data_IF_734798843402
#
_entry.id   IF_734798843402
#
_cell.length_a   1.000
_cell.length_b   1.000
_cell.length_c   1.000
_cell.angle_alpha   90.00
_cell.angle_beta   90.00
_cell.angle_gamma   90.00
#
_symmetry.space_group_name_H-M   'P 1'
#
loop_
_entity.id
_entity.type
_entity.pdbx_description
1 polymer ?
#
# COMPACT_ATOMS: atom_id res chain seq x y z
N UNK A 1 -23.50 -28.86 -7.62
CA UNK A 1 -22.91 -27.61 -8.26
C UNK A 1 -21.44 -27.78 -7.96
N UNK A 2 -20.77 -27.97 -8.57
CA UNK A 2 -18.81 -27.74 -8.07
C UNK A 2 -18.83 -25.97 -7.64
N UNK A 3 -17.76 -26.14 -6.77
CA UNK A 3 -17.62 -24.74 -5.79
C UNK A 3 -16.59 -24.61 -6.88
N UNK A 4 -16.69 -23.59 -7.65
CA UNK A 4 -15.07 -23.09 -8.12
C UNK A 4 -14.13 -22.90 -6.84
N UNK A 5 -13.27 -23.53 -6.94
CA UNK A 5 -12.31 -22.95 -5.71
C UNK A 5 -11.72 -21.72 -6.43
N UNK A 6 -11.85 -20.57 -5.86
CA UNK A 6 -11.44 -19.60 -6.17
C UNK A 6 -9.80 -19.92 -5.73
N UNK A 7 -9.11 -18.77 -6.04
CA UNK A 7 -7.60 -19.03 -5.60
C UNK A 7 -7.37 -18.95 -4.04
N UNK A 8 -6.66 -19.34 -3.67
CA UNK A 8 -6.48 -19.29 -1.74
C UNK A 8 -6.25 -17.72 -1.47
N UNK A 9 -6.71 -17.24 -0.44
CA UNK A 9 -7.07 -16.05 -0.02
C UNK A 9 -5.37 -15.61 0.33
N UNK A 10 -5.13 -16.53 1.03
CA UNK A 10 -3.66 -16.32 1.39
C UNK A 10 -2.11 -15.58 -0.12
N UNK A 11 -2.70 -16.77 -1.02
CA UNK A 11 -1.77 -16.35 -2.13
C UNK A 11 -2.36 -15.15 -2.76
N UNK A 12 -3.79 -14.57 -2.63
CA UNK A 12 -4.37 -13.44 -3.33
C UNK A 12 -3.82 -11.99 -2.46
N UNK A 13 -3.71 -12.55 -1.29
CA UNK A 13 -3.06 -11.55 -0.13
C UNK A 13 -1.60 -11.42 -0.51
N UNK A 14 -0.80 -12.00 -0.74
CA UNK A 14 1.06 -11.72 -1.12
C UNK A 14 0.97 -11.25 -2.03
N UNK A 15 -0.13 -11.49 -2.96
CA UNK A 15 0.23 -10.90 -4.21
C UNK A 15 -0.15 -9.78 -4.85
N UNK A 16 -1.45 -8.99 -3.61
CA UNK A 16 -1.88 -7.82 -3.75
C UNK A 16 -0.86 -7.16 -2.90
N UNK A 17 -0.10 -7.40 -2.00
CA UNK A 17 1.42 -7.02 -1.61
C UNK A 17 2.29 -6.70 -2.47
N UNK A 18 2.96 -8.10 -3.28
CA UNK A 18 3.88 -7.89 -4.59
C UNK A 18 3.47 -7.20 -5.51
N UNK A 19 2.47 -6.84 -6.16
CA UNK A 19 2.12 -6.33 -7.08
C UNK A 19 2.27 -4.88 -6.62
N UNK A 20 1.70 -4.16 -5.54
CA UNK A 20 1.92 -2.50 -5.59
C UNK A 20 3.67 -2.29 -4.98
N UNK A 21 4.13 -2.89 -4.54
CA UNK A 21 5.57 -3.39 -4.51
C UNK A 21 6.25 -3.38 -5.38
N UNK A 22 6.17 -4.13 -6.50
CA UNK A 22 6.62 -4.43 -7.58
C UNK A 22 6.08 -2.95 -8.27
N UNK A 23 5.28 -2.32 -8.65
CA UNK A 23 5.22 -1.13 -8.90
C UNK A 23 5.92 -0.24 -8.73
N UNK A 24 6.32 0.24 -7.21
CA UNK A 24 7.07 0.91 -6.36
C UNK A 24 8.63 0.49 -6.75
N UNK A 25 9.13 -0.52 -6.69
CA UNK A 25 10.18 -0.85 -7.14
C UNK A 25 10.53 -0.33 -8.35
N UNK A 26 9.77 -0.65 -8.74
CA UNK A 26 9.73 -0.07 -10.75
C UNK A 26 10.02 1.54 -11.17
N UNK A 27 9.98 2.03 -9.99
CA UNK A 27 10.18 3.31 -9.91
C UNK A 27 8.41 4.34 -10.59
N UNK A 28 7.40 3.07 -10.62
CA UNK A 28 5.94 3.91 -10.13
C UNK A 28 5.68 4.18 -9.07
N UNK A 29 5.35 5.57 -8.83
CA UNK A 29 4.38 5.84 -7.67
C UNK A 29 3.46 6.75 -7.98
N UNK A 30 2.78 7.03 -8.90
CA UNK A 30 1.69 7.41 -9.59
C UNK A 30 0.35 6.15 -8.71
N UNK A 31 -0.74 6.89 -7.78
CA UNK A 31 -2.12 6.68 -7.54
C UNK A 31 -2.83 5.50 -7.87
N UNK A 32 -2.90 6.07 -8.93
CA UNK A 32 -3.62 5.65 -10.21
C UNK A 32 -3.31 4.26 -10.96
N UNK A 33 -2.16 4.14 -11.25
CA UNK A 33 -1.42 2.85 -11.74
C UNK A 33 -1.01 1.71 -10.64
N UNK A 34 -0.59 2.33 -9.87
CA UNK A 34 -0.83 1.29 -8.28
C UNK A 34 -2.05 0.78 -7.67
N UNK A 35 -3.13 1.62 -7.95
CA UNK A 35 -4.55 0.88 -7.61
C UNK A 35 -5.06 -0.16 -8.71
N UNK A 36 -4.65 0.22 -10.26
CA UNK A 36 -4.72 -0.72 -11.10
C UNK A 36 -3.98 -1.80 -11.03
N UNK A 37 -2.86 -2.02 -10.35
CA UNK A 37 -2.36 -2.83 -10.18
C UNK A 37 -2.45 -4.19 -8.78
N UNK A 38 -3.16 -3.41 -8.09
CA UNK A 38 -3.91 -4.21 -7.00
C UNK A 38 -5.08 -4.67 -7.31
N UNK A 39 -6.16 -4.25 -8.15
CA UNK A 39 -7.22 -4.28 -8.65
C UNK A 39 -7.81 -5.72 -8.86
N UNK A 40 -6.87 -6.34 -9.65
CA UNK A 40 -7.32 -8.13 -10.14
C UNK A 40 -7.59 -8.46 -9.11
N UNK A 41 -6.64 -7.96 -7.61
CA UNK A 41 -6.75 -9.23 -6.15
C UNK A 41 -8.40 -8.33 -5.86
N UNK A 42 -8.61 -7.75 -5.82
CA UNK A 42 -10.47 -7.33 -5.06
C UNK A 42 -11.55 -8.71 -5.86
N UNK A 43 -11.38 -9.28 -5.42
CA UNK A 43 -12.33 -10.86 -5.73
C UNK A 43 -13.62 -10.58 -4.83
N UNK A 44 -14.89 -9.75 -5.72
CA UNK A 44 -15.70 -9.75 -5.27
C UNK A 44 -16.76 -11.12 -4.15
N UNK A 45 -16.56 -10.81 -3.39
CA UNK A 45 -17.34 -12.06 -2.36
C UNK A 45 -16.69 -13.27 -2.09
N UNK A 46 -15.32 -12.71 -2.04
CA UNK A 46 -14.30 -14.12 -1.82
C UNK A 46 -13.08 -13.27 -1.07
N UNK A 47 -12.46 -12.20 -1.47
CA UNK A 47 -11.35 -11.53 -0.84
C UNK A 47 -11.47 -10.32 -1.44
N UNK A 48 -10.93 -9.25 -0.72
CA UNK A 48 -10.72 -7.85 -0.71
C UNK A 48 -8.80 -7.51 0.02
N UNK A 49 -8.21 -6.61 -0.68
CA UNK A 49 -6.92 -6.75 -0.26
C UNK A 49 -7.06 -5.44 0.98
N UNK A 50 -7.81 -4.72 1.16
CA UNK A 50 -7.70 -4.26 2.22
C UNK A 50 -6.79 -4.35 3.57
N UNK A 51 -6.41 -5.48 3.85
CA UNK A 51 -5.51 -5.73 4.87
C UNK A 51 -4.07 -5.98 4.63
N UNK A 52 -4.26 -6.58 3.31
CA UNK A 52 -2.75 -7.07 2.51
C UNK A 52 -1.85 -5.25 2.68
N UNK A 53 -2.83 -4.45 1.85
CA UNK A 53 -2.25 -3.13 1.76
C UNK A 53 -1.79 -2.48 2.81
N UNK A 54 -2.92 -2.32 3.92
CA UNK A 54 -2.26 -2.38 5.22
C UNK A 54 -0.99 -2.40 6.29
N UNK A 55 -0.72 -3.83 5.67
CA UNK A 55 0.43 -4.30 6.02
C UNK A 55 1.81 -3.67 5.55
N UNK A 56 1.38 -3.20 4.59
CA UNK A 56 2.62 -2.74 3.21
C UNK A 56 3.02 -1.69 3.80
N UNK A 57 1.65 -0.76 4.11
CA UNK A 57 1.30 0.67 5.07
C UNK A 57 2.20 1.04 6.16
N UNK A 58 1.96 -0.03 7.04
CA UNK A 58 2.50 -0.92 8.73
C UNK A 58 4.04 -0.88 8.54
N UNK A 59 4.40 -1.63 7.54
CA UNK A 59 5.58 -2.11 7.35
C UNK A 59 6.98 -0.36 6.83
N UNK A 60 6.03 0.41 6.16
CA UNK A 60 6.84 1.46 5.67
C UNK A 60 7.12 2.50 6.86
N UNK A 61 6.14 2.53 7.56
CA UNK A 61 5.85 3.67 8.52
C UNK A 61 6.91 2.76 9.49
N UNK A 62 6.99 1.78 9.65
CA UNK A 62 7.80 1.17 10.47
C UNK A 62 9.32 1.36 10.22
N UNK A 63 9.52 1.80 9.13
CA UNK A 63 10.74 2.14 7.97
C UNK A 63 11.13 3.89 8.40
N UNK A 64 9.72 4.42 8.07
CA UNK A 64 9.53 5.66 8.91
C UNK A 64 10.01 6.24 9.95
N UNK A 65 9.49 5.47 10.65
CA UNK A 65 9.25 6.05 12.61
C UNK A 65 9.76 4.81 12.87
N UNK A 66 11.31 4.08 12.97
CA UNK A 66 11.52 3.72 13.94
C UNK A 66 11.81 3.61 15.73
N UNK A 67 11.68 2.98 16.62
CA UNK A 67 11.55 3.47 18.02
C UNK A 67 12.54 3.90 18.13
N UNK A 68 12.10 5.30 18.90
CA UNK A 68 12.94 6.70 19.21
C UNK A 68 13.46 7.75 18.10
N UNK A 69 12.55 7.29 16.85
CA UNK A 69 12.35 8.59 16.37
C UNK A 69 11.57 9.79 16.42
N UNK A 70 11.59 10.25 15.59
CA UNK A 70 10.72 11.43 15.61
C UNK A 70 9.48 10.94 15.46
N UNK A 71 8.37 11.61 15.61
CA UNK A 71 7.01 10.87 15.31
C UNK A 71 6.81 12.06 13.75
N UNK A 72 5.71 10.90 13.18
CA UNK A 72 4.91 11.67 12.22
C UNK A 72 4.20 12.30 12.46
N UNK A 73 3.71 13.79 12.10
CA UNK A 73 2.54 14.36 12.73
C UNK A 73 1.72 14.62 11.59
N UNK A 74 0.36 13.95 11.73
CA UNK A 74 -0.74 14.09 10.30
C UNK A 74 -0.72 14.74 10.00
N UNK A 75 -1.11 16.78 10.78
CA UNK A 75 -1.34 17.65 10.35
C UNK A 75 -0.16 18.15 9.01
N UNK A 76 -1.03 18.45 7.91
CA UNK A 76 -0.09 18.24 6.73
C UNK A 76 0.57 17.62 5.89
N UNK A 77 0.17 16.38 6.25
CA UNK A 77 1.39 14.94 6.05
C UNK A 77 0.76 14.61 5.17
N UNK A 78 -0.80 14.40 4.46
CA UNK A 78 -1.62 14.63 2.96
C UNK A 78 -1.01 15.22 2.14
N UNK A 79 -0.41 16.56 2.13
CA UNK A 79 -0.21 17.89 0.97
C UNK A 79 0.93 17.61 1.25
N UNK A 80 1.74 17.64 2.23
CA UNK A 80 3.25 16.89 1.76
C UNK A 80 3.23 16.05 0.68
N UNK A 81 3.00 14.92 1.08
CA UNK A 81 3.24 13.19 0.60
C UNK A 81 2.50 12.43 -0.55
N UNK A 82 1.29 13.66 -0.69
CA UNK A 82 -0.14 13.03 -1.60
C UNK A 82 -0.35 14.35 -2.12
N UNK A 83 0.32 15.25 -2.29
CA UNK A 83 0.11 16.67 -3.11
C UNK A 83 -0.74 16.09 -4.41
N UNK A 84 0.34 15.11 -5.29
CA UNK A 84 -0.43 14.99 -6.32
C UNK A 84 -1.47 13.81 -6.54
N UNK A 85 -1.78 13.55 -5.55
CA UNK A 85 -3.43 13.14 -5.37
C UNK A 85 -4.45 13.73 -4.98
N UNK A 86 -5.70 14.14 -5.90
CA UNK A 86 -6.52 14.76 -5.52
C UNK A 86 -7.54 13.94 -4.50
N UNK A 87 -7.41 14.62 -3.51
CA UNK A 87 -8.38 13.91 -2.41
C UNK A 87 -9.44 15.38 -2.19
N UNK A 88 -10.66 14.77 -3.64
CA UNK A 88 -11.82 15.85 -3.47
C UNK A 88 -12.48 15.19 -2.57
N UNK A 89 -13.32 16.22 -1.86
CA UNK A 89 -14.53 15.81 -0.83
C UNK A 89 -13.79 15.39 0.59
N UNK A 90 -14.68 15.65 1.33
CA UNK A 90 -14.69 15.23 2.84
C UNK A 90 -14.98 14.02 3.24
N UNK A 91 -15.65 13.06 2.36
CA UNK A 91 -15.66 11.73 2.60
C UNK A 91 -14.03 11.05 2.01
N UNK A 92 -13.86 11.46 0.85
CA UNK A 92 -12.34 10.95 0.15
C UNK A 92 -11.35 11.08 1.05
N UNK A 93 -10.89 12.60 1.79
CA UNK A 93 -10.06 12.82 2.92
C UNK A 93 -10.52 11.88 4.27
N UNK A 94 -11.87 11.95 4.97
CA UNK A 94 -11.98 11.03 5.81
C UNK A 94 -11.28 9.33 5.96
N UNK A 95 -12.33 8.88 4.95
CA UNK A 95 -11.69 7.08 4.20
C UNK A 95 -10.19 7.45 4.02
N UNK A 96 -9.12 8.47 3.36
CA UNK A 96 -7.49 8.49 3.35
C UNK A 96 -7.02 8.48 5.03
N UNK A 97 -7.79 9.13 5.60
CA UNK A 97 -7.56 9.50 7.19
C UNK A 97 -7.36 7.90 7.88
N UNK A 98 -8.97 7.06 7.54
CA UNK A 98 -8.80 6.31 8.21
C UNK A 98 -7.66 4.91 8.01
N UNK A 99 -7.53 4.99 6.88
CA UNK A 99 -6.47 4.13 6.35
C UNK A 99 -5.27 4.59 6.78
N UNK A 100 -4.70 5.58 7.06
CA UNK A 100 -3.61 5.95 7.21
C UNK A 100 -3.57 5.84 8.72
N UNK A 101 -4.38 5.82 9.82
CA UNK A 101 -4.66 5.85 11.54
C UNK A 101 -4.50 3.97 11.31
N UNK A 102 -5.60 3.28 10.58
CA UNK A 102 -5.80 2.00 10.55
C UNK A 102 -4.05 1.18 10.38
N UNK A 103 -3.32 1.96 9.43
CA UNK A 103 -1.80 1.30 9.34
C UNK A 103 -1.03 1.50 10.83
N UNK A 104 -0.89 2.22 11.18
CA UNK A 104 -0.78 3.24 12.25
C UNK A 104 -1.00 2.38 13.60
N UNK A 105 -2.47 2.50 13.80
CA UNK A 105 -2.70 1.05 14.43
C UNK A 105 -1.86 0.03 14.49
N UNK A 106 -2.38 -0.87 13.34
CA UNK A 106 -1.44 -2.18 12.71
C UNK A 106 0.10 -2.02 13.39
N UNK A 107 0.71 -1.08 12.86
CA UNK A 107 2.58 -0.48 13.26
C UNK A 107 2.63 -0.87 14.46
N UNK A 108 1.78 -0.62 15.81
CA UNK A 108 1.60 -0.35 16.99
C UNK A 108 0.85 -1.85 17.89
N UNK A 109 1.09 -2.77 16.54
CA UNK A 109 0.17 -3.93 17.38
C UNK A 109 -1.44 -4.00 17.68
N UNK A 110 -1.99 -3.33 17.41
CA UNK A 110 -3.56 -2.89 17.28
C UNK A 110 -3.99 -3.36 15.63
N UNK A 111 -4.50 -4.22 16.42
CA UNK A 111 -5.47 -4.63 14.58
C UNK A 111 -7.28 -3.67 14.76
N UNK A 112 -7.33 -2.93 13.84
CA UNK A 112 -8.53 -2.11 13.70
C UNK A 112 -9.99 -2.88 13.26
N UNK A 113 -10.79 -2.50 13.79
CA UNK A 113 -12.08 -2.90 13.43
C UNK A 113 -12.58 -2.34 11.89
N UNK A 114 -12.20 -3.48 10.81
CA UNK A 114 -12.48 -3.13 9.40
C UNK A 114 -13.35 -3.16 9.14
N UNK A 115 -14.09 -4.33 9.17
CA UNK A 115 -15.45 -4.50 8.95
C UNK A 115 -16.80 -3.66 8.97
N UNK A 116 -17.13 -3.84 10.30
CA UNK A 116 -17.71 -2.61 10.56
C UNK A 116 -17.82 -1.04 10.41
N UNK A 117 -16.37 -0.65 10.42
CA UNK A 117 -16.32 0.88 9.78
C UNK A 117 -16.11 1.17 8.26
N UNK A 118 -15.10 0.22 7.70
CA UNK A 118 -15.29 0.18 6.11
C UNK A 118 -15.85 -0.85 5.25
N UNK A 119 -16.55 -1.92 5.92
CA UNK A 119 -16.84 -2.97 4.92
C UNK A 119 -18.15 -2.74 3.83
N UNK A 120 -18.62 -1.85 4.32
CA UNK A 120 -19.59 -1.37 3.31
C UNK A 120 -19.61 0.02 2.35
N UNK A 121 -17.86 0.38 2.60
CA UNK A 121 -17.71 1.80 1.42
C UNK A 121 -17.41 1.21 0.38
N UNK A 122 -17.72 2.46 -0.31
CA UNK A 122 -17.99 2.57 -2.42
C UNK A 122 -16.95 3.74 -2.37
N UNK A 123 -15.99 3.60 -3.15
CA UNK A 123 -14.92 2.49 -3.10
C UNK A 123 -14.49 2.06 -1.65
N UNK A 124 -14.18 0.59 -2.28
CA UNK A 124 -13.89 -0.21 -0.90
C UNK A 124 -12.71 0.08 0.11
N UNK A 125 -12.07 -0.17 0.96
CA UNK A 125 -11.09 0.36 1.81
C UNK A 125 -9.61 0.77 1.38
N UNK A 126 -9.59 -0.33 0.60
CA UNK A 126 -8.00 -0.82 0.19
C UNK A 126 -7.85 0.18 -0.90
N UNK A 127 -8.90 0.98 -1.60
CA UNK A 127 -8.18 1.88 -2.64
C UNK A 127 -7.73 3.64 -1.66
N UNK A 128 -8.11 3.12 -0.75
CA UNK A 128 -7.89 4.31 0.64
C UNK A 128 -6.31 4.04 1.25
N UNK A 129 -6.29 2.68 0.90
CA UNK A 129 -5.22 1.81 1.86
C UNK A 129 -3.88 2.37 0.82
N UNK A 130 -4.14 2.29 -0.78
CA UNK A 130 -2.89 2.48 -1.52
C UNK A 130 -2.36 3.97 -1.26
N UNK A 131 -3.37 5.24 -0.63
CA UNK A 131 -2.91 6.63 -0.12
C UNK A 131 -1.68 6.36 0.85
N UNK A 132 -2.12 5.01 2.14
CA UNK A 132 -1.80 5.10 2.94
C UNK A 132 -0.09 4.79 2.64
N UNK A 133 -0.18 3.70 1.08
CA UNK A 133 1.03 2.88 1.13
C UNK A 133 1.64 3.91 0.92
N UNK A 134 1.66 4.67 -0.63
CA UNK A 134 1.94 5.80 -1.01
C UNK A 134 2.94 6.52 0.00
N UNK A 135 1.93 7.63 0.92
CA UNK A 135 2.46 8.31 1.99
C UNK A 135 3.42 7.47 3.04
N UNK A 136 3.40 6.49 3.47
CA UNK A 136 4.51 5.91 4.24
C UNK A 136 6.14 5.91 3.44
N UNK A 137 5.70 4.92 2.21
CA UNK A 137 6.82 4.65 2.03
C UNK A 137 7.34 6.09 1.17
N UNK A 138 7.07 7.39 1.13
CA UNK A 138 6.86 8.47 0.88
C UNK A 138 7.85 8.98 2.15
N UNK A 139 7.31 8.78 2.70
CA UNK A 139 7.72 9.78 4.28
C UNK A 139 9.50 9.09 4.57
N UNK A 140 9.04 7.18 4.45
CA UNK A 140 10.69 6.53 4.69
C UNK A 140 11.63 6.91 3.74
N UNK A 141 11.55 7.23 2.67
CA UNK A 141 12.23 7.81 1.50
C UNK A 141 12.76 9.26 2.02
N UNK A 142 12.32 10.14 2.51
CA UNK A 142 12.48 11.54 2.40
C UNK A 142 13.30 10.79 4.18
N UNK A 143 12.80 10.29 5.38
CA UNK A 143 13.48 10.33 5.83
C UNK A 143 15.21 9.89 5.70
N UNK A 144 14.77 8.65 5.18
CA UNK A 144 16.13 7.70 4.89
C UNK A 144 16.70 8.50 4.10
N UNK A 145 16.85 9.05 3.43
CA UNK A 145 17.77 9.77 2.16
C UNK A 145 17.48 8.62 1.20
N UNK A 146 16.65 7.83 0.53
CA UNK A 146 17.06 6.95 -0.26
C UNK A 146 15.51 6.55 -1.34
N UNK A 147 15.42 6.36 -2.42
CA UNK A 147 14.86 5.83 -3.53
C UNK A 147 13.87 5.18 -2.98
N UNK A 148 12.53 5.39 -3.78
CA UNK A 148 11.03 5.02 -3.66
C UNK A 148 11.75 3.90 -3.28
N UNK A 149 12.01 3.00 -4.47
CA UNK A 149 12.35 1.97 -5.28
C UNK A 149 13.34 0.87 -4.08
N UNK A 150 14.33 1.48 -3.46
CA UNK A 150 14.77 0.98 -2.31
C UNK A 150 14.06 0.69 -1.03
N UNK A 151 12.99 1.70 -1.13
CA UNK A 151 12.21 1.42 0.25
C UNK A 151 11.24 0.07 -0.20
N UNK A 152 10.46 -0.03 -0.89
CA UNK A 152 9.64 -0.65 -1.70
C UNK A 152 10.27 -2.16 -1.72
N UNK A 153 11.82 -2.42 -1.71
CA UNK A 153 12.37 -3.45 -1.64
C UNK A 153 12.36 -3.89 -0.47
N UNK A 154 12.55 -3.15 0.23
CA UNK A 154 12.98 -2.77 2.23
C UNK A 154 11.81 -3.73 2.79
N UNK A 155 10.39 -3.04 2.29
CA UNK A 155 9.15 -3.40 2.76
C UNK A 155 9.28 -4.68 2.73
N UNK A 156 8.81 -4.87 1.29
CA UNK A 156 9.15 -6.19 1.14
C UNK A 156 10.15 -7.40 1.78
N UNK A 157 11.24 -7.33 2.25
CA UNK A 157 12.39 -7.66 2.81
C UNK A 157 11.34 -8.01 4.30
N UNK A 158 10.75 -6.88 5.03
CA UNK A 158 10.21 -6.86 6.25
C UNK A 158 9.25 -7.81 6.00
N UNK A 159 8.42 -8.05 4.97
CA UNK A 159 7.23 -8.58 4.99
C UNK A 159 7.95 -10.23 4.28
N UNK A 160 9.13 -10.09 4.30
CA UNK A 160 9.27 -12.17 3.48
C UNK A 160 8.73 -12.12 2.22
N UNK A 161 8.28 -10.91 1.21
CA UNK A 161 7.71 -11.13 -0.13
C UNK A 161 9.36 -11.49 -0.84
N UNK A 162 9.47 -12.33 -2.02
CA UNK A 162 9.92 -11.70 -2.80
C UNK A 162 9.42 -11.33 -4.32
N UNK A 163 9.98 -9.86 -4.33
CA UNK A 163 9.75 -9.29 -6.02
C UNK A 163 10.24 -9.93 -7.30
N UNK A 164 9.15 -9.88 -7.76
CA UNK A 164 9.82 -10.43 -9.27
C UNK A 164 10.85 -9.14 -9.63
N UNK A 165 12.00 -9.62 -10.25
CA UNK A 165 13.18 -8.69 -10.84
C UNK A 165 12.63 -8.25 -11.94
N UNK A 166 12.15 -6.68 -11.91
CA UNK A 166 12.01 -5.69 -12.72
C UNK A 166 12.63 -5.59 -14.32
N UNK A 167 12.23 -6.54 -14.98
CA UNK A 167 12.68 -6.98 -16.22
C UNK A 167 12.77 -5.45 -16.96
N UNK A 168 14.20 -5.45 -17.13
CA UNK A 168 14.53 -4.15 -17.94
C UNK A 168 14.17 -4.32 -20.13
N UNK A 169 12.53 -3.24 -19.69
CA UNK A 169 12.84 -3.13 -21.42
C UNK A 169 13.96 -2.40 -22.07
N UNK A 170 15.43 -3.29 -22.00
CA UNK A 170 16.29 -2.25 -22.72
C UNK A 170 17.19 -3.12 -23.33
N UNK A 171 16.73 -4.02 -24.06
CA UNK A 171 17.43 -5.10 -25.08
C UNK A 171 16.99 -5.67 -26.05
N UNK A 172 16.33 -4.56 -26.58
CA UNK A 172 16.13 -4.34 -28.36
C UNK A 172 16.69 -3.04 -28.97
N UNK A 173 18.18 -2.88 -29.16
CA UNK A 173 18.45 -2.45 -30.09
C UNK A 173 19.98 -2.82 -30.44
N UNK A 174 19.68 -3.64 -31.57
CA UNK A 174 20.13 -3.81 -32.91
C UNK A 174 21.51 -4.18 -33.24
N UNK A 175 21.94 -4.81 -33.98
CA UNK A 175 22.19 -4.35 -35.52
C UNK A 175 21.17 -4.90 -36.43
#
# INVERSE_FOLDING_TARGET
MAKRQGADPDALHRKAQTAILSELAGGNDDAFELMLSVRPYDVRGHFTPDVALLEVAAAALGLACPPGSERLEYEGLTDRYLSDYVLDGRTVRRRTQYAIYAAACMRGGLHPELLMEAGTWQPQLWTYAVSAVLLYCRAAAERLDLPMAVIALRVADELGLELPATGGASEQLLP
#
